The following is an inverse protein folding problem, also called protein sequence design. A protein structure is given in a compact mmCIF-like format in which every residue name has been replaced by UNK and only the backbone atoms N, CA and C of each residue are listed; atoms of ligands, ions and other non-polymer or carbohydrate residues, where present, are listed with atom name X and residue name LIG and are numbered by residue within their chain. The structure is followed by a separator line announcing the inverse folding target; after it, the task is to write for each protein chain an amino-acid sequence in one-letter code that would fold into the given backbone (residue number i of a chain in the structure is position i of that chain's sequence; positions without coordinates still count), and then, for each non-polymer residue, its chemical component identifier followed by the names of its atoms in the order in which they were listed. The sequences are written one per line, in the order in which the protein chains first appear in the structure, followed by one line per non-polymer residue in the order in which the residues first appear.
data_IF_870984392603
#
_entry.id   IF_870984392603
#
_cell.length_a   1.000
_cell.length_b   1.000
_cell.length_c   1.000
_cell.angle_alpha   90.00
_cell.angle_beta   90.00
_cell.angle_gamma   90.00
#
_symmetry.space_group_name_H-M   'P 1'
#
loop_
_entity.id
_entity.type
_entity.pdbx_description
1 polymer ?
#
# COMPACT_ATOMS: atom_id res chain seq x y z
N UNK A 1 -67.28 -25.62 -7.70
CA UNK A 1 -67.63 -24.86 -8.85
C UNK A 1 -68.40 -23.79 -8.56
N UNK A 2 -68.63 -22.93 -9.38
CA UNK A 2 -68.27 -22.35 -10.53
C UNK A 2 -67.30 -21.36 -11.29
N UNK A 3 -66.70 -21.36 -12.35
CA UNK A 3 -66.67 -20.45 -13.18
C UNK A 3 -65.84 -19.30 -13.75
N UNK A 4 -64.72 -19.64 -13.82
CA UNK A 4 -63.78 -18.77 -14.95
C UNK A 4 -64.37 -17.46 -16.05
N UNK A 5 -64.38 -16.31 -16.12
CA UNK A 5 -64.35 -16.82 -18.22
C UNK A 5 -62.72 -15.61 -18.15
N UNK A 6 -61.99 -16.10 -19.66
CA UNK A 6 -61.07 -15.39 -20.41
C UNK A 6 -62.04 -14.44 -20.66
N UNK A 7 -60.75 -13.77 -21.10
CA UNK A 7 -60.89 -12.58 -22.48
C UNK A 7 -59.59 -11.37 -22.65
N UNK A 8 -58.69 -11.84 -23.25
CA UNK A 8 -58.25 -11.64 -24.78
C UNK A 8 -57.49 -10.22 -24.84
N UNK A 9 -56.54 -10.55 -25.94
CA UNK A 9 -55.22 -9.65 -26.35
C UNK A 9 -55.56 -8.58 -26.53
N UNK A 10 -54.92 -7.69 -26.54
CA UNK A 10 -54.35 -6.43 -27.80
C UNK A 10 -52.94 -6.02 -27.92
N UNK A 11 -52.59 -6.34 -29.17
CA UNK A 11 -50.66 -6.17 -29.43
C UNK A 11 -50.93 -4.60 -29.96
N UNK A 12 -50.02 -4.06 -29.85
CA UNK A 12 -49.37 -2.79 -30.37
C UNK A 12 -47.66 -2.90 -30.13
N UNK A 13 -46.90 -3.31 -31.21
CA UNK A 13 -46.28 -2.64 -32.32
C UNK A 13 -45.53 -0.97 -32.14
N UNK A 14 -44.40 -1.05 -31.87
CA UNK A 14 -42.97 -1.41 -32.82
C UNK A 14 -41.98 -0.34 -32.65
N UNK A 15 -41.02 -0.71 -32.03
CA UNK A 15 -39.85 0.08 -33.20
C UNK A 15 -38.49 -0.40 -32.62
N UNK A 16 -38.06 -1.10 -33.51
CA UNK A 16 -36.69 -1.29 -34.41
C UNK A 16 -35.55 -0.19 -33.65
N UNK A 17 -34.62 -2.15 -34.12
CA UNK A 17 -33.11 -2.08 -33.53
C UNK A 17 -32.49 -1.56 -34.81
N UNK A 18 -31.78 -0.74 -35.00
CA UNK A 18 -30.84 -0.36 -36.07
C UNK A 18 -29.82 -1.15 -35.85
N UNK A 19 -29.32 -2.34 -36.55
CA UNK A 19 -28.00 -3.25 -36.89
C UNK A 19 -27.11 -2.25 -37.49
N UNK A 20 -26.31 -1.70 -37.69
CA UNK A 20 -25.08 -1.36 -38.65
C UNK A 20 -24.17 -2.27 -38.50
N UNK A 21 -24.03 -3.03 -39.85
CA UNK A 21 -23.51 -3.58 -40.74
C UNK A 21 -22.21 -2.85 -41.12
N UNK A 22 -21.07 -2.61 -40.33
CA UNK A 22 -20.17 -2.31 -41.39
C UNK A 22 -19.45 -3.73 -42.03
N UNK A 23 -19.17 -3.64 -43.53
CA UNK A 23 -18.42 -4.30 -44.33
C UNK A 23 -17.36 -4.31 -44.38
N UNK A 24 -16.28 -5.47 -44.32
CA UNK A 24 -14.96 -5.97 -44.58
C UNK A 24 -14.49 -5.71 -45.92
N UNK A 25 -13.37 -4.61 -46.05
CA UNK A 25 -12.66 -4.81 -47.31
C UNK A 25 -11.15 -4.59 -46.97
N UNK A 26 -10.89 -5.79 -47.59
CA UNK A 26 -8.81 -6.44 -46.88
C UNK A 26 -7.89 -5.71 -47.62
N UNK A 27 -7.49 -4.91 -46.70
CA UNK A 27 -5.97 -4.43 -47.20
C UNK A 27 -5.28 -5.15 -46.00
N UNK A 28 -3.76 -6.02 -46.38
CA UNK A 28 -3.24 -6.82 -45.76
C UNK A 28 -1.96 -5.60 -45.36
N UNK A 29 -2.04 -5.31 -44.09
CA UNK A 29 -1.29 -4.57 -43.48
C UNK A 29 -0.60 -4.78 -42.01
N UNK A 30 0.10 -5.07 -41.52
CA UNK A 30 0.38 -5.76 -40.29
C UNK A 30 0.15 -4.01 -39.61
N UNK A 31 -0.80 -4.17 -38.85
CA UNK A 31 -1.26 -3.60 -37.71
C UNK A 31 -1.16 -3.81 -36.52
N UNK A 32 0.36 -3.10 -35.67
CA UNK A 32 0.57 -2.77 -34.37
C UNK A 32 -1.31 -2.64 -33.68
N UNK A 33 -1.23 -3.40 -32.86
CA UNK A 33 -2.36 -2.90 -32.19
C UNK A 33 -1.83 -1.79 -31.07
N UNK A 34 -2.00 -0.84 -30.75
CA UNK A 34 -1.62 0.63 -30.17
C UNK A 34 -2.59 0.21 -28.80
N UNK A 35 -2.08 0.08 -27.79
CA UNK A 35 -3.04 -0.11 -26.55
C UNK A 35 -3.07 1.36 -26.62
N UNK A 36 -4.27 1.75 -25.98
CA UNK A 36 -4.34 3.34 -25.52
C UNK A 36 -5.19 3.26 -24.38
N UNK A 37 -4.72 4.18 -23.14
CA UNK A 37 -5.46 3.86 -21.88
C UNK A 37 -6.66 5.27 -22.20
N UNK A 38 -7.69 4.91 -21.97
CA UNK A 38 -9.41 6.16 -21.92
C UNK A 38 -9.02 6.06 -20.50
N UNK A 39 -9.35 7.68 -20.13
CA UNK A 39 -9.57 8.36 -18.93
C UNK A 39 -10.97 8.90 -18.83
N UNK A 40 -11.86 7.74 -18.46
CA UNK A 40 -13.09 8.76 -17.86
C UNK A 40 -13.62 9.71 -17.49
N UNK A 41 -13.86 10.73 -18.03
CA UNK A 41 -14.89 12.06 -17.47
C UNK A 41 -16.09 12.37 -16.70
N UNK A 42 -16.64 12.13 -15.55
CA UNK A 42 -17.74 12.41 -15.28
C UNK A 42 -18.32 13.64 -14.67
N UNK A 43 -19.39 13.61 -14.88
CA UNK A 43 -20.19 15.03 -14.22
C UNK A 43 -20.36 14.77 -12.29
N UNK A 44 -20.42 16.40 -11.78
CA UNK A 44 -21.08 16.21 -10.71
C UNK A 44 -22.17 15.30 -10.40
N UNK A 45 -22.50 14.64 -11.11
CA UNK A 45 -23.84 13.46 -11.26
C UNK A 45 -23.59 12.05 -11.37
N UNK A 46 -22.34 11.85 -11.55
CA UNK A 46 -21.40 10.31 -12.01
C UNK A 46 -21.78 9.98 -13.48
N UNK A 47 -22.19 11.16 -14.18
CA UNK A 47 -22.20 10.76 -15.81
C UNK A 47 -20.90 10.79 -16.43
N UNK A 48 -21.32 10.23 -17.50
CA UNK A 48 -19.67 10.38 -18.10
C UNK A 48 -19.28 10.88 -19.32
N UNK A 49 -18.81 12.21 -19.19
CA UNK A 49 -19.11 13.71 -19.64
C UNK A 49 -18.07 13.57 -20.91
N UNK A 50 -16.75 12.56 -20.98
CA UNK A 50 -15.72 12.47 -22.08
C UNK A 50 -14.74 11.23 -21.61
N UNK A 51 -13.87 11.11 -22.68
CA UNK A 51 -12.74 10.01 -22.68
C UNK A 51 -11.46 10.62 -23.02
N UNK A 52 -11.09 10.75 -22.16
CA UNK A 52 -9.31 11.34 -23.05
C UNK A 52 -8.31 9.66 -23.35
N UNK A 53 -7.90 9.76 -24.41
CA UNK A 53 -7.01 8.61 -24.74
C UNK A 53 -5.38 8.95 -24.97
N UNK A 54 -5.02 8.21 -24.30
CA UNK A 54 -3.25 8.88 -24.07
C UNK A 54 -2.99 7.33 -24.42
N UNK A 55 -1.63 7.78 -25.58
CA UNK A 55 -1.16 6.49 -26.42
C UNK A 55 -0.05 6.19 -25.65
N UNK A 56 0.27 5.27 -24.85
CA UNK A 56 1.41 4.56 -24.66
C UNK A 56 2.08 3.57 -25.56
N UNK A 57 3.46 3.75 -25.73
CA UNK A 57 4.31 2.47 -26.60
C UNK A 57 4.39 1.23 -25.56
N UNK A 58 4.27 0.25 -25.66
CA UNK A 58 4.91 -1.37 -24.94
C UNK A 58 6.10 -1.55 -25.57
N UNK A 59 6.89 -1.45 -24.45
CA UNK A 59 7.86 -2.32 -24.53
C UNK A 59 8.35 -3.50 -23.67
N UNK A 60 7.96 -4.23 -23.93
CA UNK A 60 8.54 -5.96 -23.65
C UNK A 60 10.02 -6.01 -23.05
N UNK A 61 10.30 -5.47 -21.87
CA UNK A 61 11.42 -5.32 -21.23
C UNK A 61 11.70 -6.50 -19.98
N UNK A 62 12.59 -7.08 -20.49
CA UNK A 62 12.72 -7.96 -18.93
C UNK A 62 13.53 -7.16 -17.88
N UNK A 63 13.99 -7.43 -16.84
CA UNK A 63 14.24 -6.31 -15.57
C UNK A 63 15.15 -6.11 -15.78
N UNK A 64 15.59 -4.63 -16.38
CA UNK A 64 16.76 -3.71 -16.63
C UNK A 64 16.61 -3.36 -15.34
N UNK A 65 17.74 -2.73 -14.91
CA UNK A 65 18.50 -2.57 -13.80
C UNK A 65 18.26 -0.62 -13.52
N UNK A 66 17.19 -0.45 -14.44
CA UNK A 66 17.20 1.05 -14.91
C UNK A 66 16.09 1.71 -13.85
N UNK A 67 16.48 3.45 -13.99
CA UNK A 67 15.47 4.02 -13.38
C UNK A 67 13.69 3.49 -13.63
N UNK A 68 12.66 3.52 -13.14
CA UNK A 68 11.18 3.82 -13.51
C UNK A 68 11.03 4.60 -14.64
N UNK A 69 10.99 4.64 -16.21
CA UNK A 69 10.91 5.62 -16.99
C UNK A 69 9.50 6.09 -17.10
N UNK A 70 8.30 6.12 -15.92
CA UNK A 70 7.15 6.34 -15.17
C UNK A 70 6.94 7.65 -14.74
N UNK A 71 8.62 7.73 -13.62
CA UNK A 71 8.64 8.78 -12.68
C UNK A 71 8.12 10.30 -13.25
N UNK A 72 7.65 11.03 -12.87
CA UNK A 72 7.27 11.97 -12.52
C UNK A 72 8.23 13.22 -12.18
N UNK A 73 7.99 14.29 -12.72
CA UNK A 73 8.74 15.40 -11.32
C UNK A 73 8.18 15.71 -9.96
N UNK A 74 7.11 15.07 -10.03
CA UNK A 74 6.10 14.71 -8.30
C UNK A 74 6.44 13.85 -7.54
N UNK A 75 7.69 12.68 -7.97
CA UNK A 75 7.38 11.25 -7.88
C UNK A 75 8.84 11.33 -6.69
N UNK A 76 9.80 12.46 -6.32
CA UNK A 76 10.94 12.46 -5.70
C UNK A 76 10.99 13.38 -5.36
N UNK A 77 12.27 13.81 -4.12
CA UNK A 77 12.66 15.35 -3.72
C UNK A 77 13.73 15.77 -4.66
N UNK A 78 12.56 16.72 -5.15
CA UNK A 78 14.33 17.61 -6.45
C UNK A 78 15.46 18.18 -5.80
N UNK A 79 16.50 17.62 -6.48
CA UNK A 79 17.71 18.17 -6.18
C UNK A 79 18.16 17.48 -5.11
N UNK A 80 17.69 15.58 -5.11
CA UNK A 80 18.16 15.02 -4.06
C UNK A 80 18.39 13.61 -4.27
N UNK A 81 19.58 13.47 -4.25
CA UNK A 81 19.88 11.42 -4.07
C UNK A 81 20.26 11.23 -3.12
N UNK A 82 19.37 9.49 -2.97
CA UNK A 82 20.34 8.77 -1.91
C UNK A 82 21.28 7.90 -2.06
N UNK A 83 22.05 7.77 -1.58
CA UNK A 83 23.39 6.59 -2.03
C UNK A 83 23.46 5.60 -0.48
N UNK A 84 23.96 4.13 -0.71
CA UNK A 84 24.03 3.82 0.53
C UNK A 84 25.49 3.22 0.59
N UNK A 85 26.32 3.16 2.05
CA UNK A 85 27.61 2.94 2.51
C UNK A 85 28.41 3.40 1.37
N UNK A 86 28.10 4.40 1.18
CA UNK A 86 29.37 4.97 -0.07
C UNK A 86 30.97 5.17 1.01
N UNK A 87 31.75 4.75 0.27
CA UNK A 87 32.78 4.69 1.29
C UNK A 87 33.46 6.56 1.46
N UNK A 88 33.95 6.89 1.83
CA UNK A 88 34.34 8.17 2.32
C UNK A 88 35.15 8.93 0.92
N UNK A 89 35.95 8.13 0.49
CA UNK A 89 37.00 8.57 0.33
C UNK A 89 36.10 9.33 -1.47
N UNK A 90 34.92 9.15 -1.79
CA UNK A 90 34.25 9.55 -2.95
C UNK A 90 34.29 10.65 -2.55
N UNK A 91 33.89 11.50 -1.25
CA UNK A 91 33.82 12.88 -0.80
C UNK A 91 33.70 14.19 -1.54
N UNK A 92 35.60 14.31 -2.11
CA UNK A 92 36.37 15.16 -2.58
C UNK A 92 35.90 15.43 -4.24
N UNK A 93 35.51 13.72 -4.47
CA UNK A 93 35.38 13.84 -6.06
C UNK A 93 34.25 14.08 -6.63
N UNK A 94 33.11 13.61 -5.62
CA UNK A 94 31.64 13.96 -5.50
C UNK A 94 31.99 15.68 -5.68
N UNK A 95 32.38 16.35 -4.46
CA UNK A 95 32.37 17.89 -4.55
C UNK A 95 32.88 18.45 -5.92
N UNK A 96 34.14 17.92 -5.98
CA UNK A 96 34.39 18.42 -7.47
C UNK A 96 33.31 18.07 -8.93
N UNK A 97 32.19 17.40 -8.76
CA UNK A 97 31.51 16.65 -9.68
C UNK A 97 30.20 17.87 -9.53
N UNK A 98 30.10 18.61 -8.28
CA UNK A 98 29.31 20.12 -7.80
C UNK A 98 27.96 19.66 -7.31
N UNK A 99 28.60 18.02 -6.73
CA UNK A 99 27.36 17.80 -5.38
C UNK A 99 27.68 17.97 -4.41
N UNK A 100 26.90 18.32 -3.27
CA UNK A 100 26.71 18.76 -2.33
C UNK A 100 26.41 17.38 -1.15
N UNK A 101 26.86 17.19 0.20
CA UNK A 101 26.33 16.69 1.15
C UNK A 101 25.86 17.11 1.79
N UNK A 102 24.39 16.74 1.83
CA UNK A 102 23.52 17.43 2.71
C UNK A 102 22.85 16.79 3.81
N UNK A 103 23.53 14.92 4.39
CA UNK A 103 22.96 14.69 5.42
C UNK A 103 23.78 13.25 5.40
N UNK A 104 24.30 12.81 6.31
CA UNK A 104 24.54 11.38 6.69
C UNK A 104 23.46 10.89 7.84
N UNK A 105 22.87 9.65 7.39
CA UNK A 105 21.67 9.46 8.01
C UNK A 105 22.88 8.11 8.89
N UNK A 106 22.84 7.51 9.66
CA UNK A 106 23.38 6.50 10.79
C UNK A 106 22.14 5.81 10.83
N UNK A 107 21.86 4.37 9.89
CA UNK A 107 20.35 3.94 10.76
C UNK A 107 21.27 2.56 11.31
N UNK A 108 21.58 2.39 12.62
CA UNK A 108 22.40 1.87 13.55
C UNK A 108 21.95 0.80 13.69
N UNK A 109 20.48 0.32 13.65
CA UNK A 109 19.40 -0.58 13.96
C UNK A 109 19.33 -1.48 12.68
N UNK A 110 19.52 -1.10 11.30
CA UNK A 110 19.53 -1.29 9.99
C UNK A 110 20.54 -1.82 9.32
N UNK A 111 22.02 -1.42 10.28
CA UNK A 111 23.38 -1.19 10.16
C UNK A 111 23.71 -0.96 8.69
N UNK A 112 22.66 0.43 8.23
CA UNK A 112 23.71 0.85 6.78
C UNK A 112 23.78 2.57 7.81
N UNK A 113 24.72 3.15 6.34
CA UNK A 113 24.66 3.75 6.10
C UNK A 113 23.91 4.93 4.57
N UNK A 114 23.11 5.94 4.63
CA UNK A 114 23.09 6.19 3.80
C UNK A 114 23.43 8.00 3.89
N UNK A 115 23.70 8.22 2.52
CA UNK A 115 24.03 10.00 2.07
C UNK A 115 23.25 10.34 1.11
N UNK A 116 22.40 11.41 2.19
CA UNK A 116 21.77 12.31 1.13
C UNK A 116 22.36 13.44 0.30
N UNK A 117 22.68 13.44 -0.75
CA UNK A 117 23.54 13.88 -1.49
C UNK A 117 22.36 15.20 -2.05
N UNK A 118 22.42 16.46 -2.30
CA UNK A 118 22.91 17.51 -3.29
C UNK A 118 22.98 17.43 -4.43
N UNK A 119 22.24 17.17 -5.28
CA UNK A 119 22.47 17.40 -7.39
C UNK A 119 22.86 19.04 -7.55
N UNK A 120 23.68 18.97 -8.45
CA UNK A 120 24.34 20.54 -9.00
C UNK A 120 22.75 21.09 -9.68
N UNK A 121 22.73 22.29 -9.45
CA UNK A 121 21.98 23.24 -9.12
C UNK A 121 21.54 23.31 -10.83
N UNK A 122 22.46 23.06 -11.67
CA UNK A 122 22.65 23.31 -12.96
C UNK A 122 21.68 21.98 -13.88
N UNK A 123 21.45 20.88 -13.21
CA UNK A 123 21.31 19.56 -13.40
C UNK A 123 19.92 18.94 -13.13
N UNK A 124 18.79 18.35 -14.00
CA UNK A 124 17.76 18.05 -13.53
C UNK A 124 18.01 16.30 -13.13
N UNK A 125 17.28 16.16 -11.45
CA UNK A 125 17.62 15.49 -10.24
C UNK A 125 17.99 13.47 -10.87
N UNK A 126 17.16 13.66 -12.29
CA UNK A 126 17.34 12.21 -12.99
C UNK A 126 18.41 12.36 -13.64
N UNK A 127 18.93 13.05 -14.23
CA UNK A 127 20.43 13.19 -15.13
C UNK A 127 21.48 13.08 -14.23
N UNK A 128 21.43 13.86 -12.78
CA UNK A 128 22.45 13.67 -11.76
C UNK A 128 22.68 12.36 -11.65
N UNK A 129 21.41 12.10 -10.99
CA UNK A 129 21.65 10.41 -10.71
C UNK A 129 22.66 9.65 -11.48
N UNK A 130 21.92 9.97 -12.95
CA UNK A 130 22.86 8.82 -13.69
C UNK A 130 23.77 8.62 -13.90
N UNK A 131 24.65 10.55 -13.95
CA UNK A 131 25.96 10.87 -13.49
C UNK A 131 26.77 10.66 -12.33
N UNK A 132 26.08 10.33 -11.57
CA UNK A 132 26.57 9.72 -10.48
C UNK A 132 27.09 8.20 -10.40
N UNK A 133 26.25 7.45 -11.27
CA UNK A 133 25.61 5.75 -11.30
C UNK A 133 27.03 5.66 -12.08
N UNK A 134 27.24 6.37 -13.04
CA UNK A 134 28.10 6.43 -13.89
C UNK A 134 29.53 6.79 -13.35
N UNK A 135 30.08 7.66 -12.88
CA UNK A 135 30.93 7.88 -11.91
C UNK A 135 31.88 7.16 -10.62
N UNK A 136 30.45 6.22 -10.17
CA UNK A 136 30.57 5.78 -8.54
C UNK A 136 29.82 4.21 -9.02
N UNK A 137 30.23 3.60 -10.24
CA UNK A 137 29.06 2.18 -10.24
C UNK A 137 29.22 1.48 -9.19
N UNK A 138 29.71 1.38 -8.32
CA UNK A 138 29.80 0.16 -7.10
C UNK A 138 29.03 0.95 -6.23
N UNK A 139 28.66 2.17 -5.94
CA UNK A 139 27.17 2.85 -4.79
C UNK A 139 26.13 2.73 -5.27
N UNK A 140 25.44 2.03 -4.04
CA UNK A 140 24.30 1.76 -4.62
C UNK A 140 23.42 3.01 -4.29
N UNK A 141 22.86 3.82 -5.53
CA UNK A 141 21.91 5.03 -5.38
C UNK A 141 20.97 5.12 -6.27
N UNK A 142 20.00 6.01 -5.60
CA UNK A 142 18.46 5.86 -6.45
C UNK A 142 18.67 7.63 -5.68
N UNK A 143 17.32 7.86 -6.21
CA UNK A 143 16.30 9.21 -6.05
C UNK A 143 15.70 9.04 -4.60
N UNK A 144 15.59 10.72 -3.93
CA UNK A 144 14.42 10.44 -3.01
C UNK A 144 13.24 10.31 -3.28
N UNK A 145 13.13 9.19 -3.00
CA UNK A 145 11.38 8.77 -3.90
C UNK A 145 10.18 9.20 -3.04
N UNK A 146 9.35 9.69 -3.69
CA UNK A 146 8.06 10.15 -2.53
C UNK A 146 7.02 8.64 -2.43
N UNK A 147 6.64 8.46 -1.57
CA UNK A 147 5.43 7.24 -1.27
C UNK A 147 4.31 8.36 -1.03
N UNK A 148 3.11 7.26 -1.17
CA UNK A 148 1.59 7.89 -1.05
C UNK A 148 0.82 6.99 -0.02
N UNK A 149 -0.30 7.10 0.60
CA UNK A 149 -1.35 6.89 1.36
C UNK A 149 -1.53 5.18 0.68
N UNK A 150 -2.03 4.28 0.40
CA UNK A 150 -2.83 3.28 0.30
C UNK A 150 -4.08 2.99 0.35
N UNK A 151 -4.77 4.45 0.18
CA UNK A 151 -5.97 4.06 0.39
C UNK A 151 -6.69 5.64 -0.28
N UNK A 152 -7.45 5.84 -1.14
CA UNK A 152 -8.54 6.91 -0.96
C UNK A 152 -9.03 7.07 0.43
N UNK A 153 -9.68 8.02 0.83
CA UNK A 153 -10.32 8.37 1.72
C UNK A 153 -11.47 8.72 1.32
N UNK A 154 -12.75 7.59 1.08
CA UNK A 154 -14.42 8.03 1.07
C UNK A 154 -14.58 7.39 2.16
N UNK A 155 -14.99 8.45 3.36
CA UNK A 155 -15.77 8.25 4.09
C UNK A 155 -17.29 8.83 3.62
N UNK A 156 -18.35 8.11 4.10
CA UNK A 156 -19.57 7.92 4.18
C UNK A 156 -19.91 7.51 5.92
N UNK A 157 -20.87 8.41 6.43
CA UNK A 157 -21.96 8.07 7.62
C UNK A 157 -22.66 7.16 7.36
N UNK A 158 -22.58 5.82 7.52
CA UNK A 158 -23.77 4.40 7.29
C UNK A 158 -23.06 3.68 8.55
N UNK A 159 -23.34 3.16 9.57
CA UNK A 159 -23.19 2.41 10.29
C UNK A 159 -23.56 0.75 10.03
N UNK A 160 -22.78 0.09 9.27
CA UNK A 160 -22.41 -1.22 8.49
C UNK A 160 -21.97 -2.10 9.53
N UNK A 161 -22.82 -2.95 9.81
CA UNK A 161 -22.28 -4.38 11.25
C UNK A 161 -21.11 -4.49 10.37
N UNK A 162 -20.11 -5.16 11.29
CA UNK A 162 -18.66 -5.36 11.33
C UNK A 162 -18.60 -6.88 10.56
N UNK A 163 -18.69 -6.73 8.97
CA UNK A 163 -18.82 -8.03 8.26
C UNK A 163 -17.56 -8.37 7.99
N UNK A 164 -16.50 -7.22 8.04
CA UNK A 164 -15.21 -7.96 8.24
C UNK A 164 -14.63 -8.65 9.06
N UNK A 165 -14.66 -9.05 10.41
CA UNK A 165 -14.75 -9.65 11.66
C UNK A 165 -14.84 -11.31 11.12
N UNK A 166 -16.29 -11.42 11.13
CA UNK A 166 -16.85 -12.93 10.34
C UNK A 166 -16.27 -13.27 9.10
N UNK A 167 -15.99 -12.14 7.93
CA UNK A 167 -15.81 -12.90 6.98
C UNK A 167 -13.76 -13.48 6.82
N UNK A 168 -13.15 -13.14 8.02
CA UNK A 168 -12.01 -13.43 8.52
C UNK A 168 -12.14 -14.32 9.65
N UNK A 169 -13.19 -14.93 9.91
CA UNK A 169 -13.29 -15.56 11.28
C UNK A 169 -12.80 -15.05 12.50
N UNK A 170 -12.30 -13.61 12.47
CA UNK A 170 -12.04 -13.06 13.88
C UNK A 170 -12.84 -12.30 14.56
N UNK A 171 -13.24 -13.52 15.24
CA UNK A 171 -14.59 -12.54 16.08
C UNK A 171 -14.06 -12.10 17.40
N UNK A 172 -14.54 -11.44 18.39
CA UNK A 172 -14.30 -10.93 19.30
C UNK A 172 -13.09 -11.45 20.16
N UNK A 173 -12.07 -10.70 20.75
CA UNK A 173 -11.13 -10.89 21.13
C UNK A 173 -10.93 -10.17 22.42
N UNK A 174 -10.15 -11.15 23.29
CA UNK A 174 -9.87 -10.47 24.87
C UNK A 174 -9.41 -9.33 24.75
N UNK A 175 -9.14 -8.54 25.64
CA UNK A 175 -8.23 -6.85 25.79
C UNK A 175 -6.76 -7.24 25.70
N UNK A 176 -6.16 -8.55 26.31
CA UNK A 176 -5.50 -8.85 26.15
C UNK A 176 -4.14 -10.11 25.24
N UNK A 177 -5.56 -10.02 24.31
CA UNK A 177 -4.72 -10.68 22.97
C UNK A 177 -4.08 -10.02 22.20
N UNK A 178 -2.73 -10.46 22.12
CA UNK A 178 -1.46 -10.32 21.44
C UNK A 178 -0.74 -9.71 22.38
N UNK A 179 -0.91 -9.60 23.98
CA UNK A 179 0.06 -9.63 24.51
C UNK A 179 1.41 -9.82 24.82
N UNK A 180 2.68 -8.95 25.00
CA UNK A 180 3.85 -9.36 24.78
C UNK A 180 4.58 -8.90 22.93
N UNK A 181 3.10 -8.78 22.47
CA UNK A 181 3.54 -8.44 20.94
C UNK A 181 3.86 -7.16 20.56
N UNK A 182 5.13 -6.95 19.91
CA UNK A 182 5.47 -5.55 19.20
C UNK A 182 5.41 -5.46 17.98
N UNK A 183 4.20 -4.22 17.81
CA UNK A 183 4.04 -4.03 16.17
C UNK A 183 4.54 -2.62 15.56
N UNK A 184 4.66 -2.37 14.80
CA UNK A 184 5.31 -1.71 13.63
C UNK A 184 4.53 -1.47 12.86
N UNK A 185 4.05 0.35 12.71
CA UNK A 185 2.60 0.85 11.35
C UNK A 185 3.99 2.41 10.95
N UNK A 186 3.76 2.07 9.86
CA UNK A 186 4.32 3.28 9.11
C UNK A 186 3.36 3.77 8.35
N UNK A 187 2.51 5.31 8.58
CA UNK A 187 1.26 5.70 8.16
C UNK A 187 1.44 7.35 8.22
N UNK A 188 0.61 7.97 8.00
CA UNK A 188 -0.09 9.55 8.85
C UNK A 188 0.31 9.34 10.34
N UNK A 189 0.29 10.50 10.55
CA UNK A 189 0.26 10.69 12.62
C UNK A 189 -0.82 10.24 13.06
N UNK A 190 -0.72 9.72 14.37
CA UNK A 190 -1.83 8.87 15.05
C UNK A 190 -2.87 9.80 15.78
N UNK A 191 -4.12 10.13 15.68
CA UNK A 191 -4.47 10.76 17.00
C UNK A 191 -4.38 10.24 18.37
N UNK A 192 -3.55 9.48 19.20
CA UNK A 192 -3.52 8.95 20.15
C UNK A 192 -4.56 9.03 21.15
N UNK A 193 -4.99 10.39 21.24
CA UNK A 193 -5.71 10.26 22.52
C UNK A 193 -7.12 10.20 22.33
N UNK A 194 -7.37 9.81 21.01
CA UNK A 194 -8.58 9.12 20.53
C UNK A 194 -9.16 8.30 21.33
N UNK A 195 -10.56 8.14 22.01
CA UNK A 195 -11.14 7.35 22.83
C UNK A 195 -10.97 5.80 22.43
N UNK A 196 -10.72 5.59 21.59
CA UNK A 196 -10.32 3.88 21.07
C UNK A 196 -8.68 3.32 21.03
N UNK A 197 -8.37 4.13 22.15
CA UNK A 197 -6.91 4.05 22.47
C UNK A 197 -6.92 4.52 24.10
N UNK A 198 -7.49 4.12 24.72
CA UNK A 198 -8.05 4.16 25.85
C UNK A 198 -7.10 2.93 26.94
N UNK A 199 -6.12 3.07 27.35
CA UNK A 199 -5.73 1.88 28.47
C UNK A 199 -5.04 1.34 27.05
N UNK A 200 -4.38 1.62 26.23
CA UNK A 200 -3.37 1.19 25.24
C UNK A 200 -2.15 1.41 25.07
N UNK A 201 -1.19 0.47 24.59
CA UNK A 201 0.12 0.90 24.38
C UNK A 201 0.94 1.59 23.11
N UNK A 202 0.45 2.90 22.48
CA UNK A 202 1.25 3.30 21.80
C UNK A 202 1.75 4.02 22.45
N UNK A 203 3.20 3.93 20.91
CA UNK A 203 4.52 4.74 21.28
C UNK A 203 4.04 5.40 20.02
N UNK A 204 3.99 6.86 19.72
CA UNK A 204 3.76 7.66 18.24
C UNK A 204 5.17 8.54 18.29
N UNK A 205 6.13 8.30 16.69
CA UNK A 205 7.03 9.10 17.07
C UNK A 205 6.93 9.79 14.92
N UNK A 206 7.00 11.13 15.17
CA UNK A 206 6.38 11.68 13.75
C UNK A 206 8.20 11.37 12.82
N UNK A 207 8.57 11.60 11.76
CA UNK A 207 9.59 11.46 11.38
C UNK A 207 9.47 12.82 10.02
N UNK A 208 8.56 13.46 9.97
CA UNK A 208 7.98 14.85 8.80
C UNK A 208 8.91 15.51 9.49
N UNK A 209 9.74 16.15 8.60
CA UNK A 209 10.74 17.33 8.88
C UNK A 209 9.84 18.49 9.70
N UNK A 210 10.69 19.29 10.74
CA UNK A 210 10.44 20.24 11.38
C UNK A 210 9.73 21.13 10.85
N UNK A 211 10.18 21.96 9.72
CA UNK A 211 9.78 23.18 8.85
C UNK A 211 8.20 22.44 7.92
N UNK A 212 7.95 21.46 7.86
CA UNK A 212 6.82 20.71 6.79
C UNK A 212 5.30 20.48 7.81
N UNK A 213 4.26 20.56 7.27
CA UNK A 213 3.26 20.50 7.37
C UNK A 213 2.51 18.66 7.83
N UNK A 214 2.50 18.00 9.03
CA UNK A 214 2.52 16.68 8.85
C UNK A 214 0.80 16.93 8.22
N UNK A 215 0.53 15.84 7.36
CA UNK A 215 -0.79 14.77 6.62
C UNK A 215 -2.10 14.65 8.30
N UNK A 216 -2.88 14.91 7.48
CA UNK A 216 -3.98 14.43 8.09
C UNK A 216 -3.98 13.23 9.10
N UNK A 217 -4.41 13.35 10.63
CA UNK A 217 -4.32 11.80 11.49
C UNK A 217 -5.26 10.99 11.06
N UNK A 218 -6.31 11.34 10.06
CA UNK A 218 -7.50 9.92 9.69
C UNK A 218 -7.31 8.70 9.29
N UNK A 219 -6.21 8.52 8.86
CA UNK A 219 -5.33 7.29 8.13
C UNK A 219 -5.15 6.60 8.48
N UNK A 220 -3.72 7.19 10.02
CA UNK A 220 -2.97 6.74 10.47
C UNK A 220 -3.91 5.95 11.72
N UNK A 221 -4.57 6.93 12.49
CA UNK A 221 -5.27 6.70 13.60
C UNK A 221 -6.86 5.10 13.14
N UNK A 222 -7.05 5.57 12.44
CA UNK A 222 -8.19 4.58 11.27
C UNK A 222 -6.93 2.98 11.68
N UNK A 223 -5.53 3.06 11.01
CA UNK A 223 -5.51 1.60 10.95
C UNK A 223 -4.82 1.44 12.50
N UNK A 224 -4.46 2.09 13.35
CA UNK A 224 -4.45 2.41 15.00
C UNK A 224 -5.05 1.39 15.21
N UNK A 225 -6.35 1.85 15.34
CA UNK A 225 -7.73 1.62 15.75
C UNK A 225 -7.97 -0.03 15.03
N UNK A 226 -8.12 -0.41 14.11
CA UNK A 226 -7.48 -1.64 14.12
C UNK A 226 -6.65 -2.38 14.20
N UNK A 227 -5.44 -2.42 14.64
CA UNK A 227 -4.71 -3.05 15.14
C UNK A 227 -5.13 -3.21 16.84
N UNK A 228 -5.23 -1.79 17.73
CA UNK A 228 -4.95 -1.97 18.43
C UNK A 228 -5.91 -1.27 19.67
N UNK A 229 -7.28 -0.99 19.33
CA UNK A 229 -7.99 -0.35 19.44
C UNK A 229 -8.90 -0.67 20.52
N UNK A 230 -9.27 -0.31 21.49
CA UNK A 230 -11.05 -0.58 22.05
C UNK A 230 -12.40 -1.03 21.46
N UNK A 231 -13.11 -1.96 21.84
CA UNK A 231 -14.38 -1.95 20.92
C UNK A 231 -15.32 -0.94 21.19
N UNK A 232 -16.01 -0.52 20.59
CA UNK A 232 -17.26 0.71 20.83
C UNK A 232 -18.54 0.54 20.21
N UNK A 233 -19.57 1.04 20.70
CA UNK A 233 -20.71 0.46 19.93
C UNK A 233 -20.75 0.14 18.27
N UNK A 234 -19.71 1.07 17.64
CA UNK A 234 -19.82 1.16 16.57
C UNK A 234 -18.81 0.51 15.90
N UNK A 235 -17.64 -0.05 16.10
CA UNK A 235 -16.30 -0.87 16.30
C UNK A 235 -16.14 -1.83 16.85
N UNK A 236 -16.06 -3.13 16.52
CA UNK A 236 -15.80 -3.94 17.11
C UNK A 236 -14.22 -4.28 17.55
N UNK A 237 -13.18 -3.36 17.87
CA UNK A 237 -12.26 -2.97 18.10
C UNK A 237 -11.03 -3.24 17.50
N UNK A 238 -9.44 -3.47 18.47
CA UNK A 238 -8.80 -3.81 17.28
C UNK A 238 -8.38 -5.72 17.49
N UNK A 239 -8.03 -5.77 16.26
CA UNK A 239 -7.68 -7.06 16.17
C UNK A 239 -6.60 -7.74 17.19
N UNK A 240 -5.91 -7.39 17.40
CA UNK A 240 -4.59 -7.44 18.86
C UNK A 240 -4.62 -6.78 20.00
N UNK A 241 -5.69 -6.21 20.41
CA UNK A 241 -5.84 -4.93 21.65
C UNK A 241 -4.66 -5.32 22.87
N UNK A 242 -3.97 -6.29 22.73
CA UNK A 242 -3.28 -6.40 24.31
C UNK A 242 -1.37 -6.28 23.37
N UNK A 243 -1.44 -5.77 21.83
CA UNK A 243 -0.04 -5.66 21.57
C UNK A 243 0.57 -4.17 21.72
N UNK A 244 1.57 -4.13 21.95
CA UNK A 244 2.46 -2.54 21.59
C UNK A 244 2.22 -2.18 20.47
N UNK A 245 1.74 -1.41 20.43
CA UNK A 245 2.08 -0.27 19.14
C UNK A 245 2.87 0.75 18.82
N UNK A 246 3.94 0.60 17.65
CA UNK A 246 4.93 1.40 17.54
C UNK A 246 4.42 2.40 15.96
N UNK A 247 4.03 3.55 16.10
CA UNK A 247 3.83 4.25 15.26
C UNK A 247 4.65 5.47 14.71
N UNK A 248 5.04 5.09 13.46
CA UNK A 248 5.78 6.13 12.92
C UNK A 248 4.99 6.76 11.55
N UNK A 249 4.61 8.19 12.19
CA UNK A 249 4.40 9.23 10.99
C UNK A 249 5.75 9.59 10.23
N UNK A 250 5.42 9.26 8.33
CA UNK A 250 6.22 9.76 7.95
C UNK A 250 5.48 10.88 7.01
N UNK A 251 4.27 10.98 6.77
CA UNK A 251 3.43 11.38 5.78
C UNK A 251 3.50 13.16 6.10
N UNK A 252 3.27 14.18 4.91
CA UNK A 252 3.44 15.73 5.11
C UNK A 252 2.28 15.87 4.27
N UNK A 253 1.24 16.95 4.16
CA UNK A 253 0.58 18.13 3.28
C UNK A 253 1.36 18.69 2.60
N UNK A 254 1.36 18.44 1.24
CA UNK A 254 2.09 19.61 0.53
C UNK A 254 0.93 20.28 -0.58
N UNK A 255 0.23 21.28 0.07
CA UNK A 255 -0.38 21.62 -0.68
C UNK A 255 -2.15 20.95 -1.20
N UNK A 256 -2.55 20.18 -0.31
CA UNK A 256 -3.43 19.01 -0.34
C UNK A 256 -3.14 17.52 -0.91
N UNK A 257 -1.47 17.54 -0.92
CA UNK A 257 -1.04 16.33 -1.33
C UNK A 257 -0.06 15.32 0.07
N UNK A 258 -0.54 14.10 0.13
CA UNK A 258 -0.21 13.71 1.00
C UNK A 258 0.74 12.81 0.66
N UNK A 259 1.64 12.79 0.84
CA UNK A 259 3.52 11.99 0.81
C UNK A 259 4.34 11.74 1.60
N UNK A 260 4.97 10.93 1.54
CA UNK A 260 6.15 10.54 2.41
C UNK A 260 7.24 10.48 1.77
N UNK A 261 8.59 10.84 1.96
CA UNK A 261 9.96 10.95 1.50
C UNK A 261 10.67 9.87 1.77
N UNK A 262 11.07 8.72 0.83
CA UNK A 262 12.45 7.45 1.44
C UNK A 262 13.18 8.01 2.77
N UNK A 263 13.63 9.19 2.96
CA UNK A 263 14.63 9.54 4.42
C UNK A 263 13.34 9.55 5.59
N UNK A 264 12.23 10.03 5.57
CA UNK A 264 11.76 10.06 6.43
C UNK A 264 11.12 8.31 7.08
N UNK A 265 10.85 7.61 5.54
CA UNK A 265 10.56 6.07 5.40
C UNK A 265 11.75 5.21 6.06
N UNK A 266 13.34 5.50 5.69
CA UNK A 266 14.29 5.01 6.19
C UNK A 266 14.61 4.82 7.63
N UNK A 267 14.24 6.09 8.19
CA UNK A 267 14.52 6.88 9.68
C UNK A 267 13.48 6.01 10.37
N UNK A 268 12.41 5.75 9.81
CA UNK A 268 11.69 5.11 10.43
C UNK A 268 11.48 3.90 10.70
N UNK A 269 11.83 2.98 9.55
CA UNK A 269 12.11 1.53 9.34
C UNK A 269 13.42 1.11 10.93
N UNK A 270 14.64 1.88 10.95
CA UNK A 270 15.47 1.79 11.82
C UNK A 270 15.33 2.06 13.29
N UNK A 271 14.16 3.08 13.31
CA UNK A 271 13.32 3.28 15.02
C UNK A 271 12.78 2.27 15.53
N UNK A 272 11.80 1.73 14.22
CA UNK A 272 11.31 0.22 14.64
C UNK A 272 11.88 -0.73 14.80
N UNK A 273 12.72 -1.03 14.05
CA UNK A 273 13.83 -2.48 14.74
C UNK A 273 14.65 -1.64 15.84
N UNK A 274 15.07 -0.29 15.93
CA UNK A 274 15.73 -0.39 17.42
C UNK A 274 14.11 -0.38 18.45
N UNK A 275 13.12 -0.43 18.25
CA UNK A 275 12.25 -0.36 18.76
C UNK A 275 11.63 -2.27 19.43
N UNK A 276 12.61 -3.23 18.48
CA UNK A 276 11.96 -4.50 18.25
C UNK A 276 10.88 -5.10 18.12
N UNK A 277 10.10 -4.13 17.25
CA UNK A 277 8.89 -4.66 16.30
C UNK A 277 8.94 -5.91 15.57
N UNK A 278 8.22 -6.82 15.99
CA UNK A 278 8.39 -8.29 15.18
C UNK A 278 7.73 -7.82 13.79
N UNK A 279 6.57 -7.10 13.74
CA UNK A 279 5.48 -7.71 12.36
C UNK A 279 5.74 -5.81 12.04
N UNK A 280 5.58 -5.20 10.59
CA UNK A 280 5.71 -4.00 10.50
C UNK A 280 4.36 -4.03 9.19
N UNK A 281 3.10 -3.09 9.20
CA UNK A 281 2.16 -2.80 8.74
C UNK A 281 2.33 -1.52 8.00
N UNK A 282 2.74 -1.94 6.58
CA UNK A 282 2.63 -1.03 5.52
C UNK A 282 1.82 -0.39 4.97
N UNK A 283 1.06 0.72 5.12
CA UNK A 283 -0.37 0.80 4.21
C UNK A 283 0.65 1.82 3.42
N UNK A 284 0.91 2.16 2.84
CA UNK A 284 2.09 2.50 2.01
C UNK A 284 2.02 2.40 0.27
N UNK A 285 2.44 2.99 -0.76
CA UNK A 285 2.45 2.43 -1.86
C UNK A 285 3.47 3.41 -2.62
N UNK A 286 4.35 3.55 -4.07
CA UNK A 286 5.45 4.32 -4.28
C UNK A 286 5.86 3.58 -5.66
N UNK A 287 6.69 3.61 -6.00
CA UNK A 287 8.04 3.34 -6.86
C UNK A 287 8.90 2.29 -6.72
N UNK A 288 9.25 1.34 -7.36
CA UNK A 288 10.19 0.67 -6.68
C UNK A 288 11.66 1.72 -6.65
N UNK A 289 12.34 1.22 -5.69
CA UNK A 289 13.45 2.67 -5.40
C UNK A 289 14.56 1.00 -4.66
N UNK A 290 15.96 1.06 -4.69
CA UNK A 290 16.78 0.36 -5.15
C UNK A 290 17.33 0.79 -3.41
N UNK A 291 17.66 1.96 -2.77
CA UNK A 291 17.79 2.24 -1.45
C UNK A 291 16.86 1.83 -0.39
N UNK A 292 15.30 1.86 -0.56
CA UNK A 292 14.28 1.17 -0.01
C UNK A 292 14.37 -0.47 0.41
N UNK A 293 14.83 -0.96 -1.14
CA UNK A 293 15.00 -2.58 -1.32
C UNK A 293 16.11 -2.53 -0.30
N UNK A 294 17.14 -2.17 -0.07
CA UNK A 294 18.13 -2.48 1.02
C UNK A 294 17.54 -1.95 2.57
N UNK A 295 16.84 -1.01 2.49
CA UNK A 295 16.64 -0.79 3.99
C UNK A 295 15.65 -2.27 4.06
N UNK A 296 14.76 -2.56 3.50
CA UNK A 296 13.31 -4.09 3.20
C UNK A 296 14.52 -4.96 3.58
N UNK A 297 15.59 -5.13 3.02
CA UNK A 297 16.32 -6.10 3.34
C UNK A 297 17.20 -6.94 4.36
N UNK A 298 17.74 -5.75 4.94
CA UNK A 298 17.92 -5.38 6.33
C UNK A 298 16.84 -5.61 7.34
N UNK A 299 15.87 -5.39 7.12
CA UNK A 299 14.64 -5.21 7.93
C UNK A 299 14.16 -6.68 7.85
N UNK A 300 14.45 -7.70 7.14
CA UNK A 300 14.03 -8.78 6.74
C UNK A 300 14.95 -9.26 7.73
N UNK A 301 16.47 -9.09 7.29
CA UNK A 301 17.44 -10.02 8.12
C UNK A 301 17.49 -9.88 9.59
N UNK A 302 16.64 -8.71 10.32
CA UNK A 302 16.77 -8.78 11.19
C UNK A 302 15.57 -9.50 12.08
N UNK A 303 15.06 -10.12 11.49
CA UNK A 303 13.82 -10.98 11.71
C UNK A 303 12.40 -10.19 11.77
N UNK A 304 12.56 -9.04 11.16
CA UNK A 304 11.28 -8.27 11.46
C UNK A 304 10.28 -8.88 10.02
N UNK A 305 8.89 -9.20 10.41
CA UNK A 305 7.87 -9.84 9.23
C UNK A 305 7.29 -8.28 8.63
N UNK A 306 7.67 -8.41 7.22
CA UNK A 306 6.85 -7.32 6.75
C UNK A 306 5.43 -7.53 5.96
N UNK A 307 4.14 -6.49 6.11
CA UNK A 307 2.82 -6.81 5.23
C UNK A 307 2.66 -5.28 5.12
N UNK A 308 2.68 -5.19 3.57
CA UNK A 308 2.21 -4.32 2.72
C UNK A 308 1.02 -4.03 1.95
N UNK A 309 -0.05 -2.89 2.07
CA UNK A 309 -0.74 -3.04 0.97
C UNK A 309 -0.46 -2.97 -0.54
N UNK A 310 -1.60 -3.48 -1.01
CA UNK A 310 -0.89 -3.91 -3.28
C UNK A 310 -1.17 -2.79 -3.38
N UNK A 311 -1.77 -1.16 -3.10
CA UNK A 311 -2.33 -0.08 -4.05
C UNK A 311 -3.44 0.02 -4.24
N UNK A 312 -3.82 1.13 -4.58
CA UNK A 312 -5.01 1.70 -5.16
C UNK A 312 -4.83 2.55 -6.51
N UNK A 313 -4.17 2.04 -7.23
CA UNK A 313 -3.94 2.87 -8.49
C UNK A 313 -4.54 2.13 -9.43
N UNK A 314 -5.48 0.88 -9.46
CA UNK A 314 -6.19 0.13 -10.29
C UNK A 314 -5.54 -1.44 -10.68
N UNK A 315 -6.49 -1.84 -11.04
CA UNK A 315 -5.38 -3.07 -12.05
C UNK A 315 -4.48 -3.50 -12.58
N UNK A 316 -4.37 -2.07 -13.79
CA UNK A 316 -2.99 -2.37 -14.96
C UNK A 316 -2.29 -1.65 -14.35
N UNK A 317 -2.22 -0.96 -12.56
CA UNK A 317 -1.21 0.13 -12.21
C UNK A 317 0.01 -0.81 -11.88
N UNK A 318 1.52 -0.35 -12.40
CA UNK A 318 2.36 -1.35 -12.32
C UNK A 318 2.42 -1.74 -10.52
N UNK A 319 3.35 -2.40 -10.28
CA UNK A 319 3.38 -2.97 -8.61
C UNK A 319 3.71 -2.09 -7.77
N UNK A 320 2.87 -2.07 -6.72
CA UNK A 320 3.23 -0.87 -5.85
C UNK A 320 4.05 -1.39 -4.66
N UNK A 321 5.72 -0.39 -4.62
CA UNK A 321 6.30 -0.88 -3.42
C UNK A 321 6.35 -0.64 -1.95
N UNK A 322 6.62 -0.73 -1.36
CA UNK A 322 7.28 -1.85 -0.32
C UNK A 322 6.48 -3.54 -0.71
N UNK A 323 5.12 -3.71 -1.06
CA UNK A 323 4.49 -4.59 -1.56
C UNK A 323 4.66 -5.73 -2.71
N UNK A 324 5.89 -5.11 -3.40
CA UNK A 324 6.19 -6.00 -3.92
C UNK A 324 7.55 -6.64 -4.01
N UNK A 325 8.16 -6.03 -2.84
CA UNK A 325 9.71 -6.54 -2.40
C UNK A 325 8.94 -8.21 -2.39
N UNK A 326 9.94 -8.73 -2.74
CA UNK A 326 10.22 -10.29 -2.89
C UNK A 326 9.78 -11.03 -1.25
N UNK A 327 10.12 -10.21 -0.12
CA UNK A 327 10.33 -10.46 1.14
C UNK A 327 8.97 -9.65 2.36
N UNK A 328 8.38 -9.47 1.13
CA UNK A 328 7.15 -8.75 2.16
C UNK A 328 6.05 -9.41 1.62
N UNK A 329 4.87 -9.67 2.39
CA UNK A 329 3.13 -9.85 2.22
C UNK A 329 2.67 -8.97 2.01
N UNK A 330 2.23 -8.86 0.66
CA UNK A 330 1.22 -8.47 0.12
C UNK A 330 0.06 -8.42 0.02
N UNK A 331 -1.07 -7.52 0.51
CA UNK A 331 -2.47 -7.56 0.37
C UNK A 331 -3.69 -6.67 -0.24
N UNK A 332 -4.05 -7.59 -1.11
CA UNK A 332 -5.33 -6.92 -1.74
C UNK A 332 -6.82 -6.97 -0.85
N UNK A 333 -7.12 -6.08 -1.19
CA UNK A 333 -9.19 -5.89 -0.60
C UNK A 333 -10.36 -6.64 -1.67
N UNK A 334 -10.66 -7.12 -0.53
CA UNK A 334 -12.05 -7.80 -0.77
C UNK A 334 -13.34 -7.00 -0.09
N UNK A 335 -14.51 -6.87 -1.05
CA UNK A 335 -15.64 -6.33 -0.66
C UNK A 335 -16.53 -7.71 0.75
N UNK A 336 -17.83 -7.27 0.81
CA UNK A 336 -18.80 -7.98 1.69
C UNK A 336 -19.00 -9.35 1.11
N UNK A 337 -19.15 -9.51 -0.19
CA UNK A 337 -19.46 -10.40 -0.90
C UNK A 337 -17.70 -11.20 -1.68
N UNK A 338 -16.92 -10.94 -1.25
CA UNK A 338 -15.96 -11.44 -1.80
C UNK A 338 -15.15 -10.88 -2.97
N UNK A 339 -15.91 -9.59 -3.39
CA UNK A 339 -15.37 -9.33 -4.75
C UNK A 339 -14.06 -8.36 -4.46
N UNK A 340 -13.21 -8.05 -5.40
CA UNK A 340 -12.00 -7.60 -5.47
C UNK A 340 -12.38 -6.02 -5.58
N UNK A 341 -11.63 -5.67 -4.51
CA UNK A 341 -11.84 -3.81 -4.44
C UNK A 341 -11.18 -3.38 -5.96
N UNK A 342 -11.89 -2.54 -6.85
CA UNK A 342 -11.69 -2.48 -7.83
C UNK A 342 -10.97 -1.44 -8.27
N UNK A 343 -10.19 -0.68 -6.93
CA UNK A 343 -8.97 0.14 -7.41
C UNK A 343 -7.50 -0.21 -6.73
N UNK A 344 -7.83 -1.27 -6.43
CA UNK A 344 -6.55 -2.34 -5.66
C UNK A 344 -6.06 -2.86 -7.15
N UNK A 345 -4.57 -2.54 -6.81
CA UNK A 345 -3.75 -3.12 -8.23
C UNK A 345 -3.75 -3.97 -8.16
N UNK A 346 -3.18 -5.30 -8.95
CA UNK A 346 -3.10 -6.16 -9.61
C UNK A 346 -1.56 -6.66 -9.83
N UNK A 347 -1.46 -8.00 -9.29
CA UNK A 347 0.03 -8.52 -10.10
C UNK A 347 0.39 -9.98 -9.33
N UNK A 348 1.49 -10.55 -10.03
CA UNK A 348 2.06 -11.61 -9.54
C UNK A 348 3.01 -11.37 -8.15
N UNK A 349 2.71 -10.20 -7.57
CA UNK A 349 3.15 -10.13 -6.36
C UNK A 349 1.96 -10.41 -5.54
N UNK A 350 0.78 -10.17 -5.48
CA UNK A 350 -0.49 -10.09 -4.45
C UNK A 350 -0.15 -11.73 -3.50
N UNK A 351 0.10 -11.60 -2.70
CA UNK A 351 -0.13 -13.00 -1.74
C UNK A 351 -1.26 -13.36 -1.43
N UNK A 352 -2.06 -12.57 -0.68
CA UNK A 352 -3.24 -12.63 0.35
C UNK A 352 -4.27 -11.81 -0.18
N UNK A 353 -5.91 -12.30 0.67
CA UNK A 353 -7.09 -10.92 0.55
C UNK A 353 -7.41 -10.85 1.95
N UNK A 354 -7.95 -9.64 2.15
CA UNK A 354 -8.28 -10.14 3.24
C UNK A 354 -9.89 -8.40 3.03
N UNK A 355 -10.64 -8.47 3.81
CA UNK A 355 -11.62 -7.43 4.01
C UNK A 355 -10.89 -6.12 4.01
N UNK A 356 -11.40 -4.59 3.17
CA UNK A 356 -10.82 -3.38 2.81
C UNK A 356 -11.55 -2.53 2.15
N UNK A 357 -13.04 -2.77 1.75
CA UNK A 357 -13.96 -2.18 1.51
C UNK A 357 -15.25 -1.93 2.52
N UNK A 358 -15.17 -0.73 2.70
CA UNK A 358 -16.50 0.06 3.69
C UNK A 358 -16.11 -0.50 4.80
N UNK A 359 -14.87 -0.64 5.46
CA UNK A 359 -14.61 -0.97 6.77
C UNK A 359 -14.82 -0.08 7.79
N UNK A 360 -15.70 -0.11 8.50
CA UNK A 360 -16.49 1.13 9.84
C UNK A 360 -14.65 0.83 10.70
N UNK A 361 -14.11 2.53 11.06
CA UNK A 361 -12.78 2.18 12.00
C UNK A 361 -12.80 3.68 12.63
N UNK A 362 -12.19 3.78 13.41
CA UNK A 362 -12.24 5.06 14.00
C UNK A 362 -11.06 5.92 13.49
N UNK A 363 -11.81 7.48 13.45
CA UNK A 363 -11.21 8.64 12.53
C UNK A 363 -10.92 9.53 13.96
N UNK A 364 -10.24 10.99 13.42
CA UNK A 364 -10.31 11.87 14.81
C UNK A 364 -11.68 12.49 15.28
N UNK A 365 -12.74 12.28 14.01
CA UNK A 365 -13.99 12.88 13.81
C UNK A 365 -15.19 11.70 14.27
N UNK A 366 -14.71 10.61 15.00
CA UNK A 366 -15.78 9.24 15.56
C UNK A 366 -15.11 8.29 14.33
N UNK A 367 -16.58 7.55 14.08
CA UNK A 367 -16.20 6.27 13.07
C UNK A 367 -16.80 6.81 11.91
N UNK A 368 -15.90 6.34 11.20
CA UNK A 368 -16.44 6.03 9.57
C UNK A 368 -16.10 4.81 8.65
N UNK A 369 -16.69 4.33 7.85
CA UNK A 369 -16.52 3.23 6.43
C UNK A 369 -15.53 3.95 5.96
N UNK A 370 -13.69 3.05 5.83
CA UNK A 370 -13.17 3.37 5.19
C UNK A 370 -12.79 2.13 3.69
N UNK A 371 -11.81 2.54 2.33
CA UNK A 371 -11.74 1.62 1.84
C UNK A 371 -10.71 1.98 1.17
N UNK A 372 -10.09 0.73 1.08
CA UNK A 372 -8.63 0.78 -0.31
C UNK A 372 -7.76 -0.33 0.65
N UNK A 373 -6.67 -1.00 0.37
CA UNK A 373 -5.27 -2.39 0.42
C UNK A 373 -5.33 -1.76 1.75
N UNK A 374 -5.18 -0.52 1.77
CA UNK A 374 -4.60 -0.08 3.43
C UNK A 374 -5.58 -0.96 4.71
N UNK A 375 -7.17 -1.07 4.20
CA UNK A 375 -7.36 -1.51 5.54
C UNK A 375 -7.66 -3.31 5.13
N UNK A 376 -7.11 -3.57 4.37
CA UNK A 376 -7.09 -4.66 4.39
C UNK A 376 -5.76 -5.77 4.89
N UNK A 377 -4.43 -4.79 5.13
CA UNK A 377 -3.01 -4.96 5.51
C UNK A 377 -3.42 -5.61 7.09
N UNK A 378 -4.24 -4.80 7.76
CA UNK A 378 -4.02 -5.11 9.15
C UNK A 378 -4.33 -6.24 9.71
N UNK A 379 -5.06 -6.89 8.60
CA UNK A 379 -6.14 -8.46 8.84
C UNK A 379 -4.61 -9.44 9.02
N UNK A 380 -4.11 -9.29 7.95
CA UNK A 380 -3.07 -9.96 7.46
C UNK A 380 -2.15 -9.86 8.42
N UNK A 381 -1.42 -8.24 8.91
CA UNK A 381 -0.22 -7.71 10.11
C UNK A 381 -0.56 -8.80 11.47
N UNK A 382 -1.56 -8.72 11.68
CA UNK A 382 -2.59 -9.01 12.78
C UNK A 382 -2.34 -10.69 13.00
N UNK A 383 -2.60 -11.34 11.77
CA UNK A 383 -2.53 -12.86 12.03
C UNK A 383 -0.96 -13.01 11.59
N UNK A 384 -0.41 -12.53 11.27
CA UNK A 384 1.45 -12.87 11.25
C UNK A 384 1.86 -12.75 12.66
N UNK A 385 1.21 -11.32 12.94
CA UNK A 385 1.94 -11.27 14.73
C UNK A 385 1.60 -12.14 15.63
N UNK A 386 0.24 -13.27 15.41
CA UNK A 386 -0.33 -14.05 15.84
C UNK A 386 0.49 -15.71 16.24
N UNK A 387 0.88 -15.51 14.75
CA UNK A 387 1.52 -16.43 14.05
C UNK A 387 3.24 -16.20 15.45
N UNK A 388 3.88 -15.50 15.14
CA UNK A 388 4.96 -15.38 15.31
C UNK A 388 4.77 -15.42 17.36
N UNK A 389 3.74 -15.13 17.55
CA UNK A 389 3.34 -15.37 19.03
C UNK A 389 3.64 -16.90 19.50
N UNK A 390 3.18 -17.76 18.53
CA UNK A 390 3.32 -18.96 18.35
C UNK A 390 4.17 -20.03 18.01
N UNK A 391 5.11 -19.26 17.68
CA UNK A 391 6.82 -19.30 17.35
C UNK A 391 7.10 -20.15 16.10
N UNK A 392 6.47 -19.21 15.17
CA UNK A 392 6.30 -19.17 13.86
C UNK A 392 7.55 -18.59 13.40
N UNK A 393 8.42 -18.98 12.70
CA UNK A 393 9.72 -18.10 12.14
C UNK A 393 9.02 -16.61 10.92
N UNK A 394 9.92 -15.73 11.62
CA UNK A 394 9.58 -14.16 10.72
C UNK A 394 10.30 -14.33 9.09
N UNK A 395 10.31 -15.74 8.82
CA UNK A 395 10.88 -15.93 7.32
C UNK A 395 9.40 -15.62 6.54
N UNK A 396 9.54 -15.09 5.07
CA UNK A 396 8.22 -14.62 4.09
C UNK A 396 7.54 -15.72 3.93
N UNK A 397 8.49 -16.73 3.13
CA UNK A 397 8.22 -18.32 2.85
C UNK A 397 7.12 -19.05 3.99
N UNK A 398 7.98 -19.34 5.20
CA UNK A 398 7.25 -19.85 6.46
C UNK A 398 6.02 -19.30 6.80
N UNK A 399 5.88 -17.85 6.73
CA UNK A 399 4.58 -17.31 6.79
C UNK A 399 3.77 -17.21 5.60
N UNK A 400 3.88 -17.58 4.42
CA UNK A 400 3.37 -17.67 3.63
C UNK A 400 2.51 -19.05 3.40
N UNK A 401 3.52 -19.73 3.32
CA UNK A 401 3.28 -21.58 3.43
C UNK A 401 2.04 -21.41 4.49
N UNK A 402 2.27 -21.17 6.06
CA UNK A 402 1.10 -20.98 6.96
C UNK A 402 -0.13 -20.51 6.82
N UNK A 403 0.08 -19.06 6.60
CA UNK A 403 -1.09 -18.29 6.06
C UNK A 403 -1.86 -19.09 4.92
N UNK A 404 -1.34 -19.70 3.96
CA UNK A 404 -1.98 -20.09 2.58
C UNK A 404 -2.52 -21.26 3.32
N UNK A 405 -2.76 -22.13 4.40
CA UNK A 405 -3.53 -23.88 5.01
C UNK A 405 -4.52 -22.70 5.02
N UNK A 406 -4.76 -21.62 5.64
CA UNK A 406 -6.18 -21.01 6.16
C UNK A 406 -6.48 -20.03 5.46
N UNK A 407 -5.80 -19.77 4.11
CA UNK A 407 -7.32 -19.47 2.80
C UNK A 407 -7.96 -20.18 1.78
N UNK A 408 -8.79 -19.24 1.83
CA UNK A 408 -10.11 -19.72 0.73
C UNK A 408 -10.09 -19.27 -0.87
N UNK A 409 -9.41 -19.96 -1.41
CA UNK A 409 -9.05 -19.69 -2.73
C UNK A 409 -10.05 -18.67 -3.38
N UNK A 410 -9.65 -17.64 -4.24
CA UNK A 410 -10.74 -16.96 -4.26
C UNK A 410 -10.01 -16.78 -5.94
N UNK A 411 -11.79 -16.75 -6.98
CA UNK A 411 -11.03 -16.06 -8.75
C UNK A 411 -10.68 -17.76 -9.30
N UNK A 412 -9.32 -17.33 -9.99
CA UNK A 412 -8.65 -18.56 -10.52
C UNK A 412 -8.00 -19.59 -9.64
N UNK A 413 -8.20 -20.77 -9.82
CA UNK A 413 -7.65 -21.72 -9.00
C UNK A 413 -6.13 -21.64 -8.62
N UNK A 414 -5.90 -21.59 -7.27
CA UNK A 414 -4.39 -21.76 -7.01
C UNK A 414 -3.98 -20.05 -6.37
N UNK A 415 -2.95 -19.65 -6.59
CA UNK A 415 -2.56 -18.10 -6.35
C UNK A 415 -2.36 -17.60 -7.95
N UNK A 416 -3.11 -16.08 -7.97
CA UNK A 416 -3.73 -15.30 -9.23
C UNK A 416 -3.05 -14.07 -8.84
N UNK A 417 -3.28 -13.35 -9.92
CA UNK A 417 -2.75 -11.76 -9.86
C UNK A 417 -3.79 -11.08 -9.27
N UNK A 418 -4.96 -11.40 -9.20
CA UNK A 418 -6.13 -10.63 -8.49
C UNK A 418 -6.03 -11.05 -6.92
N UNK A 419 -6.11 -12.01 -6.25
CA UNK A 419 -6.92 -12.44 -4.63
C UNK A 419 -5.08 -13.05 -4.53
N UNK A 420 -4.00 -13.07 -5.28
CA UNK A 420 -3.01 -14.07 -4.54
C UNK A 420 -3.56 -15.75 -3.95
N UNK A 421 -3.11 -15.86 -2.72
CA UNK A 421 -3.85 -17.12 -2.39
C UNK A 421 -5.31 -17.47 -2.45
N UNK A 422 -5.82 -16.17 -2.22
CA UNK A 422 -7.41 -16.33 -1.65
C UNK A 422 -7.35 -15.43 -0.07
N UNK A 423 -8.60 -15.81 0.49
CA UNK A 423 -9.04 -15.58 1.80
C UNK A 423 -8.37 -15.32 2.58
N UNK A 424 -7.65 -14.84 3.78
CA UNK A 424 -7.38 -15.46 4.98
C UNK A 424 -8.03 -15.39 6.02
N UNK A 425 -8.78 -16.95 6.50
CA UNK A 425 -9.35 -16.95 7.74
C UNK A 425 -9.04 -17.71 8.62
N UNK A 426 -8.43 -17.07 9.53
CA UNK A 426 -7.62 -17.47 10.92
C UNK A 426 -8.25 -16.80 12.47
N UNK A 427 -8.72 -17.98 12.88
CA UNK A 427 -9.27 -17.54 14.33
C UNK A 427 -8.18 -17.42 15.59
N UNK A 428 -8.29 -16.12 16.09
CA UNK A 428 -6.73 -16.44 17.03
C UNK A 428 -7.23 -16.89 18.17
N UNK A 429 -5.76 -17.58 18.67
CA UNK A 429 -6.35 -18.55 19.90
C UNK A 429 -5.53 -17.77 21.06
N UNK A 430 -6.33 -16.47 21.45
CA UNK A 430 -6.11 -15.57 22.28
C UNK A 430 -7.24 -14.78 23.30
#
# INVERSE_FOLDING_TARGET
MPKSPRIAARLGRTTTAAAVVCALIGAAGTSQAQTGRSILQYDEQGRVTGAIVEHGSEGDGAAQDGLDPSLGAQDYEKGEILAVDPPASILPRLQAMGYSLVERLELRDLQIHVWRIGTPDSMETIAALERFQSAFPRVLADLNSLYTLAAPTLGTNGGALPYDRETVGWGAVGPTCGSGLRLGMIDSPVDIDHPSFLGRKIVHRSFVAPERTAAPREHGTAIAAMLVGVPSTDDAGGLIPGASLYAASIFEDRGGRVIGNLTAMLRSIDWLAHQKVQVLNLSIAGSRNKVLVAAVDRALEQGIALVAAAGNNGPEAKPAWPAAHPGVIAVTAVDKNLSHYRFANQGRYIDFSAPGVRIVTATPFGYKEQSGTSFAAPYITSMVAVHLAAGYRSDPEVLRDSLKRYSIDLGTKGKDQVFGWGLVRLRPDC
#
